data_IF_958665823638
#
_entry.id   IF_958665823638
#
_cell.length_a   1.000
_cell.length_b   1.000
_cell.length_c   1.000
_cell.angle_alpha   90.00
_cell.angle_beta   90.00
_cell.angle_gamma   90.00
#
_symmetry.space_group_name_H-M   'P 1'
#
loop_
_entity.id
_entity.type
_entity.pdbx_description
1 polymer ?
#
# COMPACT_ATOMS: atom_id res chain seq x y z
N UNK A 1 6.81 25.47 -6.51
CA UNK A 1 6.65 24.69 -7.98
C UNK A 1 6.57 23.08 -8.22
N UNK A 2 5.75 22.29 -7.65
CA UNK A 2 5.12 20.90 -7.62
C UNK A 2 5.92 20.26 -8.60
N UNK A 3 5.81 20.08 -9.67
CA UNK A 3 6.46 19.78 -10.69
C UNK A 3 7.72 19.71 -11.32
N UNK A 4 8.35 20.69 -11.04
CA UNK A 4 9.91 20.99 -10.72
C UNK A 4 10.62 20.08 -9.60
N UNK A 5 10.15 20.11 -8.15
CA UNK A 5 10.27 19.38 -7.25
C UNK A 5 10.15 17.54 -7.66
N UNK A 6 9.44 17.36 -7.77
CA UNK A 6 8.78 15.89 -7.88
C UNK A 6 10.27 15.61 -8.72
N UNK A 7 10.38 16.35 -10.54
CA UNK A 7 11.33 15.92 -11.58
C UNK A 7 12.80 15.85 -10.83
N UNK A 8 12.58 17.02 -10.27
CA UNK A 8 14.79 17.07 -9.28
C UNK A 8 14.65 15.76 -8.39
N UNK A 9 13.92 15.26 -7.82
CA UNK A 9 14.23 14.35 -6.67
C UNK A 9 13.60 13.39 -6.87
N UNK A 10 12.66 12.76 -8.25
CA UNK A 10 12.70 11.60 -8.84
C UNK A 10 13.92 11.03 -9.39
N UNK A 11 14.39 12.32 -10.28
CA UNK A 11 15.35 11.65 -11.39
C UNK A 11 17.18 11.44 -10.17
N UNK A 12 17.61 12.20 -9.27
CA UNK A 12 18.26 12.09 -8.85
C UNK A 12 18.12 10.63 -7.54
N UNK A 13 17.02 10.91 -6.93
CA UNK A 13 17.05 10.11 -5.18
C UNK A 13 16.71 8.91 -5.18
N UNK A 14 15.74 8.73 -6.77
CA UNK A 14 15.33 7.35 -6.89
C UNK A 14 16.35 6.59 -7.64
N UNK A 15 17.10 6.73 -8.47
CA UNK A 15 18.28 5.76 -8.76
C UNK A 15 19.36 5.65 -7.76
N UNK A 16 19.83 6.24 -7.10
CA UNK A 16 20.45 6.13 -5.88
C UNK A 16 20.18 5.57 -4.73
N UNK A 17 18.81 5.34 -4.22
CA UNK A 17 17.80 4.63 -3.38
C UNK A 17 17.96 3.35 -4.06
N UNK A 18 17.59 2.93 -5.60
CA UNK A 18 17.21 1.82 -5.67
C UNK A 18 18.92 0.72 -5.70
N UNK A 19 20.11 2.23 -6.39
CA UNK A 19 21.33 1.14 -6.35
C UNK A 19 21.51 0.79 -4.70
N UNK A 20 20.89 1.49 -3.98
CA UNK A 20 21.77 1.44 -2.39
C UNK A 20 20.80 -0.21 -1.38
N UNK A 21 19.61 0.35 -2.43
CA UNK A 21 18.34 -1.08 -1.47
C UNK A 21 19.43 -2.19 -2.66
N UNK A 22 19.66 -2.26 -3.91
CA UNK A 22 20.03 -3.34 -4.51
C UNK A 22 21.31 -3.39 -4.21
N UNK A 23 22.14 -2.89 -3.63
CA UNK A 23 23.49 -3.32 -3.00
C UNK A 23 23.31 -3.92 -1.59
N UNK A 24 22.03 -3.41 -0.84
CA UNK A 24 21.86 -4.25 0.29
C UNK A 24 21.31 -5.83 0.42
N UNK A 25 20.35 -5.79 -0.89
CA UNK A 25 19.86 -7.07 -1.04
C UNK A 25 21.04 -8.36 -1.30
N UNK A 26 22.00 -7.80 -2.02
CA UNK A 26 23.08 -8.78 -2.63
C UNK A 26 24.04 -9.04 -1.58
N UNK A 27 24.49 -8.20 -0.17
CA UNK A 27 25.31 -8.16 0.07
C UNK A 27 24.59 -8.72 1.16
N UNK A 28 23.19 -8.85 1.51
CA UNK A 28 22.02 -9.72 2.38
C UNK A 28 22.06 -11.29 2.29
N UNK A 29 22.00 -11.27 0.77
CA UNK A 29 22.38 -12.81 0.16
C UNK A 29 23.60 -13.47 0.37
N UNK A 30 24.79 -12.34 0.00
CA UNK A 30 26.23 -13.06 0.18
C UNK A 30 26.16 -13.22 1.97
N UNK A 31 25.68 -12.85 3.03
CA UNK A 31 25.74 -12.99 4.49
C UNK A 31 25.26 -13.63 4.98
N UNK A 32 23.65 -13.91 4.38
CA UNK A 32 22.98 -14.92 4.73
C UNK A 32 21.75 -15.67 4.31
N UNK A 33 22.14 -15.14 2.67
CA UNK A 33 21.60 -16.65 1.89
C UNK A 33 22.24 -18.19 2.01
N UNK A 34 23.19 -18.62 2.95
CA UNK A 34 23.85 -19.63 2.99
C UNK A 34 22.94 -20.53 4.45
N UNK A 35 22.65 -19.45 5.25
CA UNK A 35 21.99 -20.12 6.82
C UNK A 35 20.55 -20.81 6.37
N UNK A 36 20.57 -21.72 7.27
CA UNK A 36 19.45 -22.26 7.38
C UNK A 36 18.38 -21.49 7.65
N UNK A 37 16.86 -21.60 7.07
CA UNK A 37 15.58 -20.87 7.31
C UNK A 37 15.50 -20.72 9.10
N UNK A 38 14.84 -19.71 9.82
CA UNK A 38 14.67 -19.60 11.43
C UNK A 38 13.86 -20.65 11.35
N UNK A 39 14.07 -21.77 12.28
CA UNK A 39 13.38 -22.61 13.04
C UNK A 39 11.85 -22.16 13.73
N UNK A 40 11.61 -20.69 14.33
CA UNK A 40 10.11 -20.91 14.57
C UNK A 40 9.22 -20.28 13.52
N UNK A 41 9.73 -19.95 12.57
CA UNK A 41 8.50 -19.53 11.29
C UNK A 41 7.78 -20.90 10.87
N UNK A 42 8.51 -22.40 11.13
CA UNK A 42 7.89 -23.30 11.15
C UNK A 42 6.96 -23.69 11.20
N UNK A 43 6.76 -23.00 12.74
CA UNK A 43 5.76 -23.41 14.09
C UNK A 43 4.64 -22.04 13.77
N UNK A 44 4.56 -21.10 13.16
CA UNK A 44 3.81 -19.97 13.33
C UNK A 44 2.83 -20.21 12.42
N UNK A 45 2.99 -21.10 11.41
CA UNK A 45 2.39 -21.65 10.11
C UNK A 45 1.33 -22.80 9.95
N UNK A 46 0.27 -22.70 10.80
CA UNK A 46 -0.47 -24.22 10.60
C UNK A 46 -0.49 -24.35 9.22
N UNK A 47 -0.66 -23.95 8.42
CA UNK A 47 -0.73 -24.61 7.16
C UNK A 47 -0.01 -23.41 6.13
N UNK A 48 -0.10 -23.81 4.79
CA UNK A 48 0.65 -22.74 3.58
C UNK A 48 -0.30 -21.67 3.24
N UNK A 49 -1.98 -22.02 3.27
CA UNK A 49 -2.98 -21.03 2.63
C UNK A 49 -2.77 -19.82 4.48
N UNK A 50 -2.33 -20.26 5.73
CA UNK A 50 -2.41 -19.65 6.40
C UNK A 50 -1.13 -18.45 6.40
N UNK A 51 0.11 -19.33 5.86
CA UNK A 51 1.13 -17.87 5.85
C UNK A 51 0.97 -17.11 4.32
N UNK A 52 0.33 -17.83 3.06
CA UNK A 52 0.08 -17.19 2.61
C UNK A 52 -0.87 -15.86 3.08
N UNK A 53 -2.37 -16.34 3.81
CA UNK A 53 -2.74 -14.87 4.20
C UNK A 53 -2.43 -14.28 4.84
N UNK A 54 -1.66 -14.59 5.70
CA UNK A 54 -0.81 -13.48 6.82
C UNK A 54 -0.44 -12.65 6.39
N UNK A 55 0.54 -12.92 4.63
CA UNK A 55 1.29 -12.33 4.09
C UNK A 55 1.05 -11.60 3.38
N UNK A 56 -0.37 -12.19 2.95
CA UNK A 56 -1.48 -11.10 2.15
C UNK A 56 -1.93 -9.74 2.54
N UNK A 57 -2.24 -10.11 4.00
CA UNK A 57 -2.74 -9.21 5.06
C UNK A 57 -1.56 -8.12 5.24
N UNK A 58 -0.33 -8.72 6.05
CA UNK A 58 0.73 -7.72 6.16
C UNK A 58 0.96 -7.21 4.99
N UNK A 59 0.93 -7.41 3.97
CA UNK A 59 1.10 -6.17 2.85
C UNK A 59 0.11 -5.07 2.76
N UNK A 60 -1.07 -5.46 3.39
CA UNK A 60 -1.59 -3.70 3.46
C UNK A 60 -0.62 -2.99 4.46
N UNK A 61 -0.12 -3.08 5.57
CA UNK A 61 0.69 -2.51 6.46
C UNK A 61 1.64 -1.73 5.25
N UNK A 62 2.50 -2.04 4.22
CA UNK A 62 3.24 -1.66 3.14
C UNK A 62 2.57 -0.83 2.64
N UNK A 63 1.19 0.09 2.85
CA UNK A 63 0.66 1.21 2.26
C UNK A 63 0.68 1.47 0.67
N UNK A 64 1.76 0.66 -0.20
CA UNK A 64 1.65 0.47 -1.41
C UNK A 64 0.06 0.84 -2.58
N UNK A 65 -0.52 -0.24 -2.09
CA UNK A 65 -1.53 -0.53 -2.98
C UNK A 65 -2.43 1.37 -2.76
N UNK A 66 -2.87 1.84 -1.74
CA UNK A 66 -3.13 3.18 -1.40
C UNK A 66 -2.45 4.46 -1.61
N UNK A 67 -1.14 4.07 -1.58
CA UNK A 67 0.00 5.37 -2.19
C UNK A 67 -0.42 5.34 -3.43
N UNK A 68 -0.41 3.97 -4.37
CA UNK A 68 -0.41 4.22 -5.60
C UNK A 68 -1.53 4.74 -6.65
N UNK A 69 -3.11 4.44 -5.77
CA UNK A 69 -3.82 5.23 -6.07
C UNK A 69 -4.17 6.82 -5.69
N UNK A 70 -3.03 7.18 -4.70
CA UNK A 70 -2.88 8.96 -4.29
C UNK A 70 -1.88 9.28 -5.36
N UNK A 71 -1.25 8.34 -5.81
CA UNK A 71 -0.01 8.76 -6.97
C UNK A 71 -0.58 8.94 -8.54
N UNK A 72 -1.52 8.10 -8.71
CA UNK A 72 -2.10 7.78 -10.02
C UNK A 72 -2.43 9.48 -10.64
N UNK A 73 -2.68 10.32 -9.98
CA UNK A 73 -2.97 11.47 -10.87
C UNK A 73 -1.65 12.42 -10.64
N UNK A 74 -0.55 11.65 -10.26
CA UNK A 74 0.51 12.37 -10.45
C UNK A 74 1.24 11.80 -12.03
N UNK A 75 1.33 10.78 -11.97
CA UNK A 75 1.50 9.92 -13.00
C UNK A 75 0.92 9.85 -14.32
N UNK A 76 0.13 10.11 -14.14
CA UNK A 76 -0.99 10.62 -15.93
C UNK A 76 -0.40 12.09 -15.83
N UNK A 77 -0.40 12.79 -15.29
CA UNK A 77 0.06 14.13 -15.30
C UNK A 77 1.04 14.14 -16.20
N UNK A 78 2.26 13.26 -14.96
CA UNK A 78 3.75 13.29 -16.06
C UNK A 78 3.56 12.93 -17.66
N UNK A 79 3.04 11.67 -17.37
CA UNK A 79 2.66 11.00 -18.69
C UNK A 79 2.17 12.21 -19.75
N UNK A 80 1.21 13.03 -19.23
CA UNK A 80 0.68 13.95 -20.26
C UNK A 80 1.50 14.97 -21.12
N UNK A 81 2.89 15.33 -19.54
CA UNK A 81 3.83 16.36 -20.29
C UNK A 81 4.62 16.19 -20.79
N UNK A 82 5.11 15.02 -21.27
CA UNK A 82 5.66 14.36 -22.38
C UNK A 82 5.37 14.41 -23.80
N UNK A 83 3.95 15.30 -23.86
CA UNK A 83 3.16 15.36 -24.83
C UNK A 83 2.55 14.57 -25.28
N UNK A 84 2.57 13.76 -24.97
CA UNK A 84 1.16 12.63 -25.09
C UNK A 84 -0.24 12.90 -25.11
N UNK A 85 -1.14 12.53 -25.89
CA UNK A 85 -2.37 13.30 -25.64
C UNK A 85 -3.56 12.62 -26.00
N UNK A 86 -3.03 11.21 -26.40
CA UNK A 86 -4.49 10.45 -27.05
C UNK A 86 -4.63 9.58 -25.30
N UNK A 87 -5.96 9.08 -25.32
CA UNK A 87 -6.23 8.65 -24.03
C UNK A 87 -5.41 7.13 -24.01
N UNK A 88 -5.32 6.31 -25.15
CA UNK A 88 -5.12 4.80 -25.58
C UNK A 88 -3.85 5.01 -24.87
N UNK A 89 -2.96 5.70 -25.66
CA UNK A 89 -1.62 5.47 -25.29
C UNK A 89 -1.18 6.24 -24.01
N UNK A 90 -1.81 7.05 -23.09
CA UNK A 90 -2.08 7.29 -21.79
C UNK A 90 -1.61 6.65 -21.11
N UNK A 91 -3.43 5.60 -21.21
CA UNK A 91 -3.81 4.11 -20.52
C UNK A 91 -2.16 3.38 -20.98
N UNK A 92 -2.01 2.98 -22.20
CA UNK A 92 -0.37 2.25 -22.05
C UNK A 92 0.72 2.23 -21.26
N UNK A 93 0.19 3.31 -21.32
CA UNK A 93 2.12 4.16 -21.00
C UNK A 93 1.90 3.66 -19.08
N UNK A 94 0.75 4.52 -18.54
CA UNK A 94 0.49 4.31 -17.15
C UNK A 94 0.50 2.72 -16.78
N UNK A 95 -0.52 1.56 -17.39
CA UNK A 95 0.03 0.31 -17.21
C UNK A 95 1.43 -0.12 -17.29
N UNK A 96 2.20 0.49 -18.67
CA UNK A 96 3.49 -0.12 -18.47
C UNK A 96 4.65 0.28 -16.94
N UNK A 97 4.57 1.45 -17.00
CA UNK A 97 5.22 2.46 -15.52
C UNK A 97 4.96 1.37 -14.60
N UNK A 98 3.16 1.46 -14.44
CA UNK A 98 2.78 0.38 -13.37
C UNK A 98 3.40 -0.65 -12.78
N UNK A 99 3.39 -1.73 -14.42
CA UNK A 99 4.13 -3.26 -14.27
C UNK A 99 5.46 -3.22 -14.07
N UNK A 100 6.38 -2.27 -14.13
CA UNK A 100 7.59 -1.73 -14.24
C UNK A 100 7.66 -1.49 -12.61
N UNK A 101 6.88 -0.84 -11.77
CA UNK A 101 7.05 -0.54 -10.79
C UNK A 101 6.95 -1.98 -9.49
N UNK A 102 5.67 -2.31 -10.05
CA UNK A 102 4.76 -3.81 -9.55
C UNK A 102 6.24 -4.44 -9.38
N UNK A 103 6.80 -4.99 -10.57
CA UNK A 103 7.86 -5.99 -10.88
C UNK A 103 8.89 -5.66 -9.73
N UNK A 104 9.37 -4.37 -9.71
CA UNK A 104 10.83 -3.75 -8.83
C UNK A 104 9.92 -4.47 -7.05
N UNK A 105 9.03 -3.79 -6.66
CA UNK A 105 8.52 -3.76 -5.85
C UNK A 105 8.41 -5.54 -5.10
N UNK A 106 7.89 -6.22 -6.20
CA UNK A 106 7.69 -7.27 -6.03
C UNK A 106 9.47 -8.37 -5.40
N UNK A 107 10.06 -7.90 -6.31
CA UNK A 107 11.46 -8.74 -6.06
C UNK A 107 12.33 -8.11 -4.81
N UNK A 108 12.06 -6.67 -4.62
CA UNK A 108 12.44 -5.85 -3.49
C UNK A 108 11.74 -6.48 -1.84
N UNK A 109 10.76 -7.14 -2.12
CA UNK A 109 9.56 -7.33 -1.22
C UNK A 109 10.24 -8.80 -0.66
N UNK A 110 10.43 -9.59 -2.04
CA UNK A 110 10.93 -11.06 -1.87
C UNK A 110 12.16 -11.30 -1.25
N UNK A 111 12.86 -10.30 -2.05
CA UNK A 111 14.51 -10.74 -1.34
C UNK A 111 14.72 -10.19 -0.14
N UNK A 112 14.01 -8.98 0.46
CA UNK A 112 14.10 -9.04 1.77
C UNK A 112 13.37 -9.72 2.57
N UNK A 113 12.31 -10.26 2.80
CA UNK A 113 11.32 -11.40 3.28
C UNK A 113 12.46 -12.56 3.47
N UNK A 114 13.10 -13.32 2.03
CA UNK A 114 14.16 -13.92 2.23
C UNK A 114 15.22 -14.02 3.00
N UNK A 115 16.14 -12.65 2.84
CA UNK A 115 17.15 -12.46 4.47
C UNK A 115 16.64 -12.59 5.14
N UNK A 116 15.32 -11.62 5.55
CA UNK A 116 14.85 -11.49 7.05
C UNK A 116 14.81 -13.22 7.64
N UNK A 117 13.98 -13.88 6.61
CA UNK A 117 13.72 -15.39 7.00
C UNK A 117 15.29 -16.24 7.93
N UNK A 118 16.28 -15.87 7.13
CA UNK A 118 17.73 -16.80 7.12
C UNK A 118 18.65 -16.07 8.09
N UNK A 119 17.73 -14.57 8.62
CA UNK A 119 18.53 -13.85 9.91
C UNK A 119 18.32 -14.66 11.53
N UNK A 120 18.74 -15.50 12.00
CA UNK A 120 18.53 -15.60 13.40
C UNK A 120 18.26 -14.42 14.36
N UNK A 121 17.13 -14.51 15.08
CA UNK A 121 17.56 -13.51 16.42
C UNK A 121 17.36 -14.58 17.78
N UNK A 122 17.95 -14.41 18.17
CA UNK A 122 18.08 -15.48 19.38
C UNK A 122 17.17 -14.97 20.82
N UNK A 123 16.20 -15.53 20.88
CA UNK A 123 15.04 -15.53 22.30
C UNK A 123 14.96 -14.66 23.09
N UNK A 124 16.52 -14.30 23.37
CA UNK A 124 16.86 -13.56 24.78
C UNK A 124 16.57 -12.00 23.89
N UNK A 125 17.46 -11.82 22.72
CA UNK A 125 17.32 -10.77 21.57
C UNK A 125 15.52 -10.36 21.34
N UNK A 126 15.04 -11.31 21.03
CA UNK A 126 13.41 -11.24 20.86
C UNK A 126 12.85 -10.31 21.72
N UNK A 127 13.04 -10.86 23.28
CA UNK A 127 12.42 -10.12 24.59
C UNK A 127 13.01 -8.64 25.02
N UNK A 128 14.41 -8.73 24.94
CA UNK A 128 14.55 -7.29 24.94
C UNK A 128 14.19 -6.28 23.61
N UNK A 129 14.34 -6.61 22.21
CA UNK A 129 13.38 -5.94 21.22
C UNK A 129 11.76 -5.82 21.82
N UNK A 130 11.48 -6.46 22.68
CA UNK A 130 9.68 -6.34 22.68
C UNK A 130 9.62 -5.55 23.75
N UNK A 131 10.16 -5.88 24.92
CA UNK A 131 10.42 -5.26 26.29
C UNK A 131 10.50 -3.73 26.24
N UNK A 132 11.72 -3.04 25.34
CA UNK A 132 11.84 -1.85 24.52
C UNK A 132 11.28 -1.14 23.73
N UNK A 133 10.41 -1.98 23.45
CA UNK A 133 9.24 -1.31 22.20
C UNK A 133 10.10 -1.09 20.98
N UNK A 134 11.15 -1.85 20.73
CA UNK A 134 11.79 -1.77 19.03
C UNK A 134 11.25 -2.67 18.12
N UNK A 135 11.11 -2.14 17.34
CA UNK A 135 10.59 -2.44 15.68
C UNK A 135 11.71 -3.34 15.68
N UNK A 136 10.99 -4.93 15.11
CA UNK A 136 11.74 -5.96 14.71
C UNK A 136 12.50 -6.00 13.25
N UNK A 137 11.45 -5.37 12.43
CA UNK A 137 11.84 -5.09 11.10
C UNK A 137 13.52 -3.91 10.77
N UNK A 138 13.25 -3.03 11.68
CA UNK A 138 14.17 -1.79 11.96
C UNK A 138 15.45 -2.53 12.46
N UNK A 139 15.01 -3.57 13.75
CA UNK A 139 16.81 -4.05 13.91
C UNK A 139 17.27 -4.99 13.10
N UNK A 140 16.76 -5.98 12.09
CA UNK A 140 17.09 -6.41 11.20
C UNK A 140 17.51 -5.70 10.12
N UNK A 141 17.35 -4.60 9.83
CA UNK A 141 18.02 -4.06 8.44
C UNK A 141 18.90 -3.51 9.14
N UNK A 142 19.12 -2.43 10.34
CA UNK A 142 19.94 -2.51 10.76
C UNK A 142 21.05 -3.27 11.43
N UNK A 143 20.71 -4.39 11.72
CA UNK A 143 21.75 -5.54 11.54
C UNK A 143 22.65 -5.92 10.04
N UNK A 144 21.24 -6.02 9.22
CA UNK A 144 21.87 -6.16 7.90
C UNK A 144 22.91 -5.13 7.21
N UNK A 145 22.43 -4.13 7.46
CA UNK A 145 23.57 -3.05 7.17
C UNK A 145 24.91 -3.03 7.95
N UNK A 146 24.54 -3.61 9.50
CA UNK A 146 25.66 -3.54 9.59
C UNK A 146 27.04 -4.22 9.76
N UNK A 147 26.29 -5.62 9.69
CA UNK A 147 27.27 -6.67 8.97
C UNK A 147 27.51 -6.69 7.43
N UNK A 148 27.10 -6.25 6.97
CA UNK A 148 27.16 -5.64 5.34
C UNK A 148 28.43 -5.01 5.01
N UNK A 149 28.46 -3.88 5.71
CA UNK A 149 29.04 -2.94 5.31
C UNK A 149 30.40 -1.76 6.99
N UNK A 150 30.14 -2.83 7.68
CA UNK A 150 29.76 -2.12 9.40
C UNK A 150 28.84 -0.59 9.17
N UNK A 151 30.10 0.13 10.40
CA UNK A 151 29.51 1.30 10.89
C UNK A 151 28.93 2.29 9.84
N UNK A 152 29.78 2.20 8.23
CA UNK A 152 29.13 3.02 7.18
C UNK A 152 28.02 2.47 6.68
N UNK A 153 27.53 0.90 6.90
CA UNK A 153 26.03 0.62 6.08
C UNK A 153 25.13 1.10 7.62
N UNK A 154 24.96 1.39 8.69
CA UNK A 154 24.36 2.01 9.62
C UNK A 154 23.86 3.72 8.87
N UNK A 155 25.01 4.74 8.81
CA UNK A 155 24.54 5.73 8.31
C UNK A 155 23.69 5.35 6.76
N UNK A 156 24.67 4.94 6.25
CA UNK A 156 24.11 4.62 4.95
C UNK A 156 22.65 4.44 4.58
N UNK A 157 21.99 3.19 5.35
CA UNK A 157 20.91 2.95 5.93
C UNK A 157 19.71 3.99 6.34
N UNK A 158 20.59 4.71 6.92
CA UNK A 158 19.89 6.34 7.49
C UNK A 158 19.76 7.44 7.01
N UNK A 159 20.60 7.45 5.84
CA UNK A 159 20.60 8.27 4.83
C UNK A 159 19.41 7.58 3.86
N UNK A 160 19.19 6.71 3.59
CA UNK A 160 18.23 5.99 2.72
C UNK A 160 17.01 6.14 2.92
N UNK A 161 16.86 5.55 4.05
CA UNK A 161 15.53 6.04 4.92
C UNK A 161 15.34 7.11 4.86
N UNK A 162 15.93 8.30 5.43
CA UNK A 162 15.83 9.59 5.35
C UNK A 162 15.24 10.45 4.35
N UNK A 163 16.03 9.57 2.93
CA UNK A 163 15.49 10.35 1.60
C UNK A 163 14.27 9.75 1.56
N UNK A 164 13.89 8.17 1.10
CA UNK A 164 12.99 7.51 0.70
C UNK A 164 11.67 8.52 1.44
N UNK A 165 11.90 8.18 2.74
CA UNK A 165 10.79 9.36 3.96
C UNK A 165 10.27 10.74 3.55
N UNK A 166 10.99 11.61 3.01
CA UNK A 166 11.17 12.76 2.45
C UNK A 166 10.41 12.65 1.33
N UNK A 167 10.80 11.80 0.13
CA UNK A 167 10.43 11.78 -1.11
C UNK A 167 9.16 11.52 -0.89
N UNK A 168 8.66 10.25 -0.48
CA UNK A 168 7.63 9.77 -0.32
C UNK A 168 6.68 10.83 0.40
N UNK A 169 6.66 11.43 1.46
CA UNK A 169 6.17 12.95 1.91
C UNK A 169 5.56 13.61 1.22
N UNK A 170 7.16 14.53 0.64
CA UNK A 170 6.56 14.98 -0.28
C UNK A 170 5.51 15.00 -1.32
N UNK A 171 5.96 13.69 -1.73
CA UNK A 171 4.89 13.44 -2.69
C UNK A 171 3.39 13.21 -2.43
N UNK A 172 2.88 12.77 -1.56
CA UNK A 172 1.80 12.24 -0.45
C UNK A 172 0.98 14.33 -0.56
N UNK A 173 2.29 14.73 0.42
CA UNK A 173 1.18 16.41 0.86
C UNK A 173 1.06 16.41 -0.44
N UNK A 174 1.84 16.89 -1.65
CA UNK A 174 1.25 17.38 -3.04
C UNK A 174 0.52 16.65 -3.67
N UNK A 175 -0.27 15.37 -3.57
CA UNK A 175 -0.92 14.84 -4.02
C UNK A 175 -2.44 15.14 -3.48
N UNK A 176 -2.39 14.87 -2.40
CA UNK A 176 -3.58 14.99 -0.97
C UNK A 176 -3.72 16.32 -1.36
N UNK A 177 -3.07 17.91 -1.12
CA UNK A 177 -3.24 19.31 -1.02
C UNK A 177 -4.15 19.75 -2.31
N UNK A 178 -3.72 18.85 -3.54
CA UNK A 178 -4.22 19.10 -5.13
C UNK A 178 -5.19 18.51 -5.21
N UNK A 179 -5.72 17.27 -4.56
CA UNK A 179 -6.86 16.55 -4.60
C UNK A 179 -7.68 17.26 -3.68
N UNK A 180 -7.85 17.87 -2.50
CA UNK A 180 -8.64 18.77 -1.77
C UNK A 180 -8.55 20.01 -2.23
N UNK A 181 -7.92 20.74 -2.65
CA UNK A 181 -7.89 22.08 -3.46
C UNK A 181 -8.90 22.10 -4.63
N UNK A 182 -8.86 20.88 -5.61
CA UNK A 182 -9.71 21.10 -6.41
C UNK A 182 -11.45 20.72 -6.10
N UNK A 183 -11.32 19.88 -5.01
CA UNK A 183 -12.66 19.48 -4.21
C UNK A 183 -13.61 20.36 -3.41
N UNK A 184 -12.39 21.46 -3.16
CA UNK A 184 -12.90 22.61 -2.25
C UNK A 184 -11.92 23.80 -2.52
N UNK A 185 -12.00 24.31 -3.62
CA UNK A 185 -11.89 25.36 -4.19
C UNK A 185 -11.45 26.54 -3.34
N UNK A 186 -12.62 26.63 -2.01
CA UNK A 186 -12.20 28.08 -1.61
C UNK A 186 -11.12 27.99 -0.63
N UNK A 187 -10.31 26.91 -0.43
CA UNK A 187 -8.85 27.22 0.86
C UNK A 187 -7.75 26.99 -0.76
N UNK A 188 -7.22 27.96 -0.67
CA UNK A 188 -5.84 27.81 -1.48
C UNK A 188 -4.58 26.42 -1.05
N UNK A 189 -4.19 25.86 -2.49
CA UNK A 189 -3.49 24.84 -2.09
C UNK A 189 -2.59 25.03 -0.87
N UNK A 190 -1.75 26.45 -0.71
CA UNK A 190 -1.16 26.46 0.11
C UNK A 190 -1.27 26.08 1.45
N UNK A 191 -2.50 26.56 1.83
CA UNK A 191 -3.29 26.20 3.36
C UNK A 191 -3.09 24.84 3.55
N UNK A 192 -3.85 24.20 2.70
CA UNK A 192 -3.87 22.74 1.95
C UNK A 192 -2.26 21.66 2.89
N UNK A 193 -1.50 22.41 1.77
CA UNK A 193 -0.14 21.87 2.00
C UNK A 193 0.91 22.27 3.71
N UNK A 194 0.20 23.64 3.79
CA UNK A 194 0.60 23.09 5.90
C UNK A 194 0.05 22.77 6.26
N UNK A 195 -1.36 22.08 6.34
CA UNK A 195 -2.15 21.80 7.26
C UNK A 195 -1.70 20.64 7.36
N UNK A 196 -1.72 19.26 5.99
CA UNK A 196 -1.40 18.09 6.20
C UNK A 196 0.13 17.77 6.50
N UNK A 197 0.97 18.74 6.48
CA UNK A 197 2.43 19.08 6.79
C UNK A 197 2.79 19.09 8.26
N UNK A 198 1.46 20.01 8.88
CA UNK A 198 1.75 20.33 10.64
C UNK A 198 0.94 18.58 11.46
N UNK A 199 -0.02 18.33 10.73
CA UNK A 199 -1.00 16.82 10.84
C UNK A 199 0.26 15.37 10.54
N UNK A 200 0.67 15.63 9.73
CA UNK A 200 1.77 14.85 9.77
C UNK A 200 3.11 14.98 10.52
N UNK A 201 3.54 16.01 10.58
CA UNK A 201 4.32 16.28 11.48
C UNK A 201 3.78 16.11 13.40
N UNK A 202 3.06 16.10 13.41
CA UNK A 202 2.26 15.79 14.82
C UNK A 202 2.55 14.30 15.14
N UNK A 203 1.95 13.66 13.69
CA UNK A 203 1.78 12.12 13.78
C UNK A 203 2.75 11.52 13.98
N UNK A 204 3.94 12.15 13.55
CA UNK A 204 5.64 11.36 12.98
C UNK A 204 6.65 11.39 14.42
N UNK A 205 5.78 12.66 15.61
CA UNK A 205 6.44 12.78 16.80
C UNK A 205 5.72 11.43 17.63
N UNK A 206 4.83 10.48 17.51
CA UNK A 206 3.95 9.77 17.94
C UNK A 206 5.39 8.48 18.17
N UNK A 207 6.56 8.46 17.36
CA UNK A 207 7.16 7.34 17.20
C UNK A 207 6.61 6.20 16.11
N UNK A 208 7.41 5.12 15.51
CA UNK A 208 7.20 4.02 14.76
C UNK A 208 6.34 3.42 14.93
N UNK A 209 6.27 2.53 16.28
CA UNK A 209 5.09 1.77 16.68
C UNK A 209 3.63 2.46 17.01
N UNK A 210 3.81 3.48 17.70
CA UNK A 210 2.84 4.39 17.89
C UNK A 210 1.92 4.40 16.21
N UNK A 211 3.00 4.93 15.34
CA UNK A 211 2.38 5.42 13.84
C UNK A 211 1.25 4.12 13.84
N UNK A 212 2.95 2.75 13.70
CA UNK A 212 1.68 1.87 13.10
C UNK A 212 0.77 1.52 13.47
N UNK A 213 0.54 1.18 15.16
CA UNK A 213 -0.61 0.90 15.49
C UNK A 213 -2.01 1.21 15.64
N UNK A 214 -2.21 3.03 15.33
CA UNK A 214 -3.25 4.03 15.16
C UNK A 214 -3.29 3.75 13.53
N UNK A 215 -2.42 3.23 12.63
CA UNK A 215 -2.72 3.51 11.49
C UNK A 215 -3.39 1.79 10.74
N UNK A 216 -2.90 0.70 11.36
CA UNK A 216 -3.82 -0.28 11.43
C UNK A 216 -4.94 -0.91 11.48
N UNK A 217 -6.05 0.12 12.47
CA UNK A 217 -6.86 0.01 12.04
C UNK A 217 -7.99 0.76 10.96
N UNK A 218 -7.28 1.50 10.91
CA UNK A 218 -7.78 2.85 9.71
C UNK A 218 -7.57 1.65 8.07
N UNK A 219 -6.55 1.33 8.09
CA UNK A 219 -5.81 0.69 7.32
C UNK A 219 -7.10 -0.42 7.12
N UNK A 220 -7.42 -1.07 7.96
CA UNK A 220 -8.08 -2.70 7.41
C UNK A 220 -9.62 -2.14 7.26
N UNK A 221 -9.83 -0.81 7.60
CA UNK A 221 -10.97 -0.20 6.88
C UNK A 221 -11.59 0.21 5.30
N UNK A 222 -9.94 0.66 5.16
CA UNK A 222 -9.64 1.25 3.71
C UNK A 222 -9.26 0.35 2.79
N UNK A 223 -8.75 -1.09 3.20
CA UNK A 223 -7.69 -1.67 1.83
C UNK A 223 -8.92 -2.19 1.63
N UNK A 224 -9.75 -3.17 2.14
CA UNK A 224 -11.06 -3.89 1.65
C UNK A 224 -11.95 -3.21 0.46
N UNK A 225 -12.37 -1.53 0.87
CA UNK A 225 -13.20 -0.96 -0.03
C UNK A 225 -11.96 -0.38 -0.93
N UNK A 226 -10.46 -0.19 -1.06
CA UNK A 226 -9.76 0.24 -1.95
C UNK A 226 -9.72 -0.67 -3.52
N UNK A 227 -9.04 -2.21 -2.81
CA UNK A 227 -9.51 -3.31 -3.16
C UNK A 227 -10.86 -3.70 -4.31
N UNK A 228 -11.91 -3.73 -3.63
CA UNK A 228 -12.94 -3.99 -3.97
C UNK A 228 -13.19 -2.71 -4.82
N UNK A 229 -12.96 -1.37 -5.07
CA UNK A 229 -13.03 -0.29 -5.93
C UNK A 229 -12.05 -1.00 -7.25
N UNK A 230 -10.84 -1.17 -7.25
CA UNK A 230 -10.09 -1.82 -8.20
C UNK A 230 -10.81 -2.61 -9.29
N UNK A 231 -10.67 -3.62 -8.40
CA UNK A 231 -11.78 -4.33 -8.68
C UNK A 231 -12.69 -4.48 -9.89
N UNK A 232 -13.78 -3.33 -8.96
CA UNK A 232 -14.81 -3.50 -9.91
C UNK A 232 -14.38 -2.13 -11.07
N UNK A 233 -13.47 -1.53 -11.13
CA UNK A 233 -13.36 -0.69 -12.25
C UNK A 233 -12.59 -1.44 -13.14
N UNK A 234 -11.76 -2.58 -12.83
CA UNK A 234 -11.07 -3.52 -13.66
C UNK A 234 -12.19 -4.27 -14.82
N UNK A 235 -13.22 -4.76 -13.36
CA UNK A 235 -14.81 -5.90 -14.03
C UNK A 235 -15.42 -5.02 -15.09
N UNK A 236 -15.55 -3.69 -14.85
CA UNK A 236 -16.34 -2.62 -15.74
C UNK A 236 -15.49 -2.17 -17.13
N UNK A 237 -14.36 -2.78 -17.25
CA UNK A 237 -13.77 -2.66 -18.16
C UNK A 237 -14.31 -3.77 -19.82
N UNK A 238 -14.74 -4.65 -18.88
CA UNK A 238 -14.83 -6.02 -19.50
C UNK A 238 -16.18 -5.93 -19.83
N UNK A 239 -17.36 -5.63 -18.66
CA UNK A 239 -18.45 -5.88 -18.74
C UNK A 239 -18.97 -4.50 -18.50
N UNK A 240 -19.99 -4.01 -19.31
CA UNK A 240 -20.64 -2.86 -19.00
C UNK A 240 -21.81 -2.84 -17.92
N UNK A 241 -21.34 -1.81 -16.76
CA UNK A 241 -21.74 -1.64 -15.58
C UNK A 241 -22.72 -0.70 -15.50
N UNK A 242 -23.75 -0.45 -14.81
CA UNK A 242 -24.50 0.37 -14.15
C UNK A 242 -24.07 1.33 -12.91
N UNK A 243 -23.69 2.24 -12.51
CA UNK A 243 -23.81 3.03 -11.25
C UNK A 243 -23.78 2.14 -10.01
N UNK A 244 -25.48 1.59 -10.14
CA UNK A 244 -25.54 1.08 -8.84
C UNK A 244 -24.87 -0.50 -8.67
N UNK A 245 -24.81 -1.15 -9.60
CA UNK A 245 -23.46 -2.62 -9.85
C UNK A 245 -22.30 -1.98 -8.96
N UNK A 246 -21.73 -0.52 -9.36
CA UNK A 246 -20.89 -0.06 -8.35
C UNK A 246 -21.10 0.20 -6.72
N UNK A 247 -22.01 0.70 -6.55
CA UNK A 247 -22.27 1.45 -5.57
C UNK A 247 -22.81 -0.16 -4.42
N UNK A 248 -23.49 -1.09 -4.71
CA UNK A 248 -24.01 -1.60 -3.77
C UNK A 248 -22.51 -2.55 -2.76
N UNK A 249 -21.83 -3.00 -3.58
CA UNK A 249 -20.46 -4.06 -3.34
C UNK A 249 -20.02 -2.89 -2.36
N UNK A 250 -19.62 -1.41 -2.76
CA UNK A 250 -18.88 -0.51 -1.95
C UNK A 250 -19.22 -0.35 -0.98
N UNK A 251 -20.68 -0.19 -0.79
CA UNK A 251 -21.64 0.37 0.81
C UNK A 251 -21.42 -0.89 1.78
N UNK A 252 -21.89 -1.93 0.73
CA UNK A 252 -21.77 -3.55 2.09
C UNK A 252 -20.30 -3.84 2.46
N UNK A 253 -19.27 -3.99 1.29
CA UNK A 253 -17.76 -3.57 1.85
C UNK A 253 -17.59 -3.05 2.67
N UNK A 254 -18.37 -1.44 2.78
CA UNK A 254 -17.79 -0.65 3.76
C UNK A 254 -17.86 -0.85 5.20
N UNK A 255 -19.91 -1.15 5.04
CA UNK A 255 -20.53 -1.30 6.42
C UNK A 255 -19.46 -2.86 6.99
N UNK A 256 -19.44 -3.76 6.78
CA UNK A 256 -18.65 -4.56 6.77
C UNK A 256 -17.15 -4.58 7.78
N UNK A 257 -16.42 -4.16 6.66
CA UNK A 257 -14.86 -3.59 7.15
C UNK A 257 -15.17 -2.70 8.66
N UNK A 258 -16.24 -2.01 9.04
CA UNK A 258 -16.16 -1.16 10.08
C UNK A 258 -17.16 -2.27 11.18
N UNK A 259 -18.33 -2.89 10.92
CA UNK A 259 -18.12 -4.04 12.00
C UNK A 259 -17.09 -5.14 12.39
N UNK A 260 -16.59 -5.56 10.99
CA UNK A 260 -15.12 -6.32 11.46
C UNK A 260 -14.43 -5.62 12.15
N UNK A 261 -13.49 -4.23 12.30
CA UNK A 261 -13.12 -3.14 13.11
C UNK A 261 -13.68 -3.35 14.12
N UNK A 262 -15.23 -3.27 14.66
CA UNK A 262 -15.84 -3.22 15.92
C UNK A 262 -15.13 -4.31 16.65
N UNK A 263 -16.00 -5.33 16.36
CA UNK A 263 -15.85 -6.34 16.80
C UNK A 263 -14.02 -6.72 16.95
N UNK A 264 -13.44 -6.35 16.25
CA UNK A 264 -11.41 -6.74 16.29
C UNK A 264 -11.41 -5.99 17.58
N UNK A 265 -11.45 -4.54 17.64
CA UNK A 265 -11.12 -3.92 18.65
C UNK A 265 -12.04 -4.24 20.03
N UNK A 266 -13.03 -5.16 19.91
CA UNK A 266 -13.65 -5.56 21.01
C UNK A 266 -14.77 -4.63 21.79
N UNK A 267 -14.82 -3.50 21.06
CA UNK A 267 -16.20 -2.67 21.29
C UNK A 267 -17.81 -3.44 21.37
N UNK A 268 -18.05 -4.08 20.52
CA UNK A 268 -18.79 -5.09 20.39
C UNK A 268 -18.91 -6.10 19.98
N UNK A 269 -19.38 -6.96 20.19
CA UNK A 269 -19.16 -8.81 19.92
C UNK A 269 -20.65 -9.18 19.27
N UNK A 270 -20.22 -8.92 17.83
CA UNK A 270 -21.33 -9.11 16.35
C UNK A 270 -20.51 -10.58 16.07
N UNK A 271 -21.57 -11.33 16.76
CA UNK A 271 -21.41 -12.78 16.31
C UNK A 271 -21.66 -13.46 15.26
N UNK A 272 -22.48 -12.71 14.17
CA UNK A 272 -22.64 -13.11 13.15
C UNK A 272 -21.14 -12.43 11.77
N UNK A 273 -20.26 -11.42 12.36
CA UNK A 273 -18.87 -10.95 12.22
C UNK A 273 -17.68 -12.42 12.45
N UNK A 274 -17.67 -12.81 13.35
CA UNK A 274 -17.18 -14.12 14.05
C UNK A 274 -17.07 -15.41 12.91
N UNK A 275 -18.28 -15.50 12.84
CA UNK A 275 -18.78 -16.94 12.01
C UNK A 275 -18.51 -15.93 10.28
N UNK A 276 -17.85 -14.82 10.06
CA UNK A 276 -17.76 -14.91 8.62
C UNK A 276 -16.58 -15.85 7.75
N UNK A 277 -17.10 -16.76 6.72
CA UNK A 277 -15.80 -16.89 6.21
C UNK A 277 -14.80 -16.24 6.08
N UNK A 278 -13.32 -17.11 6.43
CA UNK A 278 -12.33 -16.33 6.32
C UNK A 278 -11.52 -15.40 7.47
N UNK A 279 -12.53 -15.10 7.93
CA UNK A 279 -12.20 -14.18 9.40
C UNK A 279 -11.23 -14.50 10.08
N UNK A 280 -10.96 -15.47 10.49
CA UNK A 280 -9.97 -16.06 11.09
C UNK A 280 -8.49 -15.56 10.45
N UNK A 281 -8.31 -15.01 9.09
CA UNK A 281 -7.22 -14.67 8.03
C UNK A 281 -7.36 -13.28 7.68
N UNK A 282 -8.14 -12.32 8.67
CA UNK A 282 -9.06 -11.43 7.97
C UNK A 282 -8.95 -10.78 6.71
N UNK A 283 -9.65 -12.17 6.29
CA UNK A 283 -9.93 -11.98 4.49
C UNK A 283 -11.66 -11.90 4.28
N UNK A 284 -12.64 -12.10 5.88
CA UNK A 284 -13.74 -12.34 5.26
C UNK A 284 -14.27 -11.09 4.54
N UNK A 285 -13.96 -9.78 4.23
CA UNK A 285 -14.57 -8.76 3.08
C UNK A 285 -14.38 -9.52 1.77
N UNK A 286 -13.73 -10.40 1.75
CA UNK A 286 -13.69 -10.71 0.49
C UNK A 286 -14.57 -11.79 -0.44
N UNK A 287 -15.12 -12.51 -0.04
CA UNK A 287 -16.56 -13.09 -0.12
C UNK A 287 -17.49 -12.74 -0.14
N UNK A 288 -17.25 -11.60 1.00
CA UNK A 288 -18.51 -10.40 1.00
C UNK A 288 -18.69 -9.50 0.01
N UNK A 289 -17.54 -8.81 -0.49
CA UNK A 289 -17.43 -8.50 -1.89
C UNK A 289 -17.60 -8.85 -3.15
N UNK A 290 -17.50 -10.47 -3.49
CA UNK A 290 -18.13 -11.04 -4.55
C UNK A 290 -19.42 -11.25 -4.24
N UNK A 291 -19.82 -11.80 -2.99
CA UNK A 291 -21.40 -12.18 -3.12
C UNK A 291 -22.32 -10.41 -3.26
N UNK A 292 -21.68 -9.53 -2.95
CA UNK A 292 -22.57 -8.23 -3.11
C UNK A 292 -22.01 -7.27 -4.61
N UNK A 293 -21.01 -7.84 -5.42
CA UNK A 293 -20.71 -7.70 -6.57
C UNK A 293 -21.90 -8.02 -7.72
N UNK A 294 -21.98 -9.34 -7.72
CA UNK A 294 -23.23 -10.07 -7.63
C UNK A 294 -24.44 -9.89 -7.74
N UNK A 295 -24.89 -9.63 -6.43
CA UNK A 295 -26.68 -9.49 -6.22
C UNK A 295 -26.29 -7.82 -6.68
N UNK A 296 -25.07 -6.85 -6.69
CA UNK A 296 -24.87 -5.53 -7.27
C UNK A 296 -25.61 -5.47 -9.28
N UNK A 297 -25.13 -6.37 -9.72
CA UNK A 297 -25.28 -6.55 -10.74
C UNK A 297 -26.59 -6.98 -11.46
N UNK A 298 -26.98 -7.80 -10.15
CA UNK A 298 -28.79 -8.51 -10.48
C UNK A 298 -29.72 -7.97 -10.34
N UNK A 299 -29.59 -6.57 -9.43
CA UNK A 299 -30.07 -5.58 -9.00
C UNK A 299 -30.34 -4.48 -10.25
N UNK A 300 -28.92 -4.53 -10.75
CA UNK A 300 -28.65 -3.55 -11.91
C UNK A 300 -29.22 -3.39 -12.74
N UNK A 301 -29.99 -5.10 -13.15
CA UNK A 301 -30.95 -5.30 -14.35
C UNK A 301 -32.30 -4.87 -13.90
N UNK A 302 -32.74 -4.92 -13.04
CA UNK A 302 -34.16 -3.77 -12.91
C UNK A 302 -34.19 -2.60 -12.80
N UNK A 303 -32.84 -1.61 -12.31
CA UNK A 303 -32.88 -0.70 -12.24
C UNK A 303 -32.50 -0.10 -13.69
N UNK A 304 -33.34 1.09 -14.31
CA UNK A 304 -33.70 2.29 -15.17
C UNK A 304 -32.71 2.96 -15.05
N UNK A 305 -30.82 2.66 -15.11
CA UNK A 305 -29.60 3.73 -14.89
C UNK A 305 -29.35 3.30 -16.27
N UNK A 306 -28.55 4.78 -17.03
CA UNK A 306 -27.43 4.31 -18.08
C UNK A 306 -26.40 3.98 -17.70
N UNK A 307 -26.12 2.47 -19.03
CA UNK A 307 -24.61 2.22 -18.80
C UNK A 307 -23.68 3.43 -18.22
N UNK A 308 -22.54 3.16 -16.99
CA UNK A 308 -21.02 3.70 -17.21
C UNK A 308 -20.40 3.55 -18.68
N UNK A 309 -20.48 4.37 -19.63
CA UNK A 309 -19.69 4.03 -20.73
C UNK A 309 -18.24 5.05 -20.42
N UNK A 310 -17.20 4.02 -20.16
CA UNK A 310 -15.83 4.43 -20.14
C UNK A 310 -15.70 4.43 -21.83
N UNK A 311 -15.57 6.26 -22.23
CA UNK A 311 -15.23 6.39 -23.13
C UNK A 311 -14.18 6.36 -24.15
N UNK A 312 -13.86 5.16 -25.06
CA UNK A 312 -13.42 5.16 -26.66
C UNK A 312 -13.87 7.01 -26.33
N UNK A 313 -12.88 7.66 -26.50
CA UNK A 313 -12.91 8.66 -27.44
C UNK A 313 -12.87 8.71 -28.79
N UNK A 314 -13.94 8.71 -29.56
CA UNK A 314 -13.95 8.35 -30.96
C UNK A 314 -12.68 9.08 -31.88
N UNK A 315 -11.75 8.08 -32.11
CA UNK A 315 -10.66 8.90 -33.68
C UNK A 315 -11.37 9.31 -34.42
N UNK A 316 -12.14 10.26 -34.59
CA UNK A 316 -12.52 11.56 -35.26
C UNK A 316 -12.16 13.23 -35.69
N UNK A 317 -10.78 13.20 -35.42
CA UNK A 317 -10.06 14.34 -35.89
C UNK A 317 -8.53 13.77 -36.11
#
# INVERSE_FOLDING_TARGET
>A
NPNKMIDRIGSLLTPLLLITILAMIIKGFIDFGSNAPGEGNTKLFHSSFSGFSQGFTQGYLTMDAIAAIAFSMIVVNAIKATGIKHSDKIFKQTVIAGLIAATALIFIYISLGFIGNHMHITSGKMKELTANDQNIGTYLLTTMAAKGFGTFGKYLLGIIVALACITTACGLIVSVSQYFHRVFPKISYKVYVILFTLISFIIANQGLNSVISMSVPVLSIVYPIAITVVLLILVARFIPTKPIAQQIPLIIVAIESILSLITTQGWFKISFIDHLPLKQHSLEWFPIAVIATILGYIISYFVKQDFIVYQKEDNNN
#
